data_IF_210872132096
#
_entry.id   IF_210872132096
#
_cell.length_a   1.000
_cell.length_b   1.000
_cell.length_c   1.000
_cell.angle_alpha   90.00
_cell.angle_beta   90.00
_cell.angle_gamma   90.00
#
_symmetry.space_group_name_H-M   'P 1'
#
loop_
_entity.id
_entity.type
_entity.pdbx_description
1 polymer ?
#
# COMPACT_ATOMS: atom_id res chain seq x y z
N UNK A 1 -12.00 -14.08 36.36
CA UNK A 1 -10.91 -13.21 36.12
C UNK A 1 -9.73 -13.77 35.16
N UNK A 2 -9.50 -14.48 35.03
CA UNK A 2 -7.96 -15.06 34.41
C UNK A 2 -8.39 -15.38 33.09
N UNK A 3 -9.87 -15.57 32.87
CA UNK A 3 -10.01 -16.46 31.20
C UNK A 3 -10.57 -15.20 30.72
N UNK A 4 -11.35 -14.26 31.35
CA UNK A 4 -11.69 -13.12 30.24
C UNK A 4 -10.89 -12.47 29.32
N UNK A 5 -9.63 -12.16 30.38
CA UNK A 5 -8.41 -10.98 30.05
C UNK A 5 -7.60 -12.45 29.18
N UNK A 6 -7.46 -13.20 29.21
CA UNK A 6 -6.68 -14.15 28.26
C UNK A 6 -7.63 -13.98 26.65
N UNK A 7 -8.59 -14.08 26.87
CA UNK A 7 -9.58 -14.06 25.72
C UNK A 7 -9.31 -12.52 24.94
N UNK A 8 -8.73 -11.57 25.73
CA UNK A 8 -8.80 -10.17 24.89
C UNK A 8 -7.31 -9.95 24.52
N UNK A 9 -6.80 -10.23 25.69
CA UNK A 9 -4.89 -10.22 24.65
C UNK A 9 -4.94 -11.40 24.07
N UNK A 10 -5.61 -12.38 23.96
CA UNK A 10 -5.61 -13.56 22.53
C UNK A 10 -6.71 -12.65 21.69
N UNK A 11 -7.45 -12.13 21.64
CA UNK A 11 -8.16 -11.60 20.44
C UNK A 11 -7.16 -10.13 19.81
N UNK A 12 -5.89 -9.53 20.57
CA UNK A 12 -5.29 -9.02 20.08
C UNK A 12 -3.85 -9.85 19.93
N UNK A 13 -3.67 -10.71 20.04
CA UNK A 13 -2.58 -12.04 19.47
C UNK A 13 -2.54 -12.70 19.02
N UNK A 14 -4.38 -13.12 18.56
CA UNK A 14 -4.84 -14.78 17.95
C UNK A 14 -5.28 -14.27 16.53
N UNK A 15 -4.80 -13.20 16.06
CA UNK A 15 -4.93 -13.06 14.73
C UNK A 15 -3.42 -13.72 14.27
N UNK A 16 -3.21 -14.74 14.72
CA UNK A 16 -2.33 -15.48 13.52
C UNK A 16 -2.21 -15.70 11.82
N UNK A 17 -3.17 -14.61 11.50
CA UNK A 17 -3.45 -14.43 10.28
C UNK A 17 -1.79 -15.22 9.62
N UNK A 18 -1.62 -16.29 8.49
CA UNK A 18 -0.65 -16.18 7.74
C UNK A 18 0.12 -14.74 7.79
N UNK A 19 1.61 -14.57 8.22
CA UNK A 19 2.02 -13.26 7.87
C UNK A 19 2.08 -12.73 6.49
N UNK A 20 1.37 -12.72 6.38
CA UNK A 20 1.40 -12.39 4.54
C UNK A 20 1.45 -10.55 4.36
N UNK A 21 3.05 -10.40 4.36
CA UNK A 21 2.77 -8.89 4.30
C UNK A 21 2.47 -8.47 2.71
N UNK A 22 1.55 -7.65 2.59
CA UNK A 22 0.58 -7.24 1.84
C UNK A 22 1.36 -6.89 0.47
N UNK A 23 1.01 -7.60 -0.52
CA UNK A 23 1.41 -6.89 -1.95
C UNK A 23 0.76 -5.45 -1.82
N UNK A 24 2.00 -4.81 -2.73
CA UNK A 24 1.53 -3.32 -3.12
C UNK A 24 1.65 -3.11 -3.94
N UNK A 25 1.86 -4.03 -5.15
CA UNK A 25 1.58 -4.07 -6.32
C UNK A 25 0.49 -3.94 -6.78
N UNK A 26 0.17 -3.28 -7.62
CA UNK A 26 -1.26 -3.53 -8.38
C UNK A 26 -1.36 -5.05 -9.42
N UNK A 27 -2.52 -5.02 -9.57
CA UNK A 27 -2.81 -5.95 -10.85
C UNK A 27 -2.58 -5.01 -12.49
N UNK A 28 -1.71 -5.10 -13.24
CA UNK A 28 -1.88 -4.08 -13.89
C UNK A 28 -2.09 -4.83 -15.57
N UNK A 29 -3.81 -4.33 -16.10
CA UNK A 29 -3.85 -4.35 -17.24
C UNK A 29 -3.95 -3.16 -18.44
N UNK A 30 -2.98 -3.24 -19.21
CA UNK A 30 -2.47 -2.83 -20.43
C UNK A 30 -3.60 -3.13 -21.39
N UNK A 31 -4.09 -2.32 -22.33
CA UNK A 31 -4.75 -2.41 -23.54
C UNK A 31 -4.73 -1.09 -24.32
N UNK A 32 -4.20 -1.12 -25.05
CA UNK A 32 -3.26 -0.59 -26.76
C UNK A 32 -4.15 -0.81 -27.94
N UNK A 33 -5.13 0.14 -28.14
CA UNK A 33 -6.38 0.46 -29.20
C UNK A 33 -5.40 0.60 -30.55
N UNK A 34 -5.03 0.09 -31.23
CA UNK A 34 -4.53 0.09 -32.90
C UNK A 34 -5.56 0.52 -33.69
N UNK A 35 -6.47 0.10 -33.78
CA UNK A 35 -7.71 0.73 -34.74
C UNK A 35 -8.99 0.50 -34.05
N UNK A 36 -10.36 1.12 -34.47
CA UNK A 36 -11.62 0.68 -34.20
C UNK A 36 -12.05 -1.04 -33.47
N UNK A 37 -11.00 -1.78 -34.76
CA UNK A 37 -11.72 -2.89 -34.21
C UNK A 37 -10.17 -4.21 -33.83
N UNK A 38 -9.10 -3.89 -33.36
CA UNK A 38 -7.74 -4.25 -33.20
C UNK A 38 -7.14 -3.30 -31.61
N UNK A 39 -6.81 -4.21 -30.68
CA UNK A 39 -6.03 -4.19 -29.74
C UNK A 39 -5.13 -4.38 -29.31
N UNK A 40 -4.25 -4.50 -28.53
CA UNK A 40 -3.62 -5.09 -27.63
C UNK A 40 -3.78 -5.34 -26.52
N UNK A 41 -4.07 -6.53 -25.49
CA UNK A 41 -4.57 -6.55 -24.10
C UNK A 41 -2.83 -6.97 -23.69
N UNK A 42 -2.08 -6.65 -22.27
CA UNK A 42 -1.31 -6.78 -21.67
C UNK A 42 -1.75 -6.92 -20.32
N UNK A 43 -1.45 -7.94 -19.65
CA UNK A 43 -1.97 -8.32 -17.95
C UNK A 43 -0.34 -8.72 -17.37
N UNK A 44 -0.44 -8.07 -16.49
CA UNK A 44 0.93 -8.02 -15.85
C UNK A 44 0.34 -8.31 -14.29
N UNK A 45 0.64 -9.55 -13.83
CA UNK A 45 0.56 -9.86 -12.02
C UNK A 45 1.40 -9.35 -11.15
N UNK A 46 0.77 -9.25 -9.91
CA UNK A 46 2.16 -9.39 -8.93
C UNK A 46 3.08 -10.56 -9.03
N UNK A 47 4.38 -10.35 -8.61
CA UNK A 47 4.61 -11.93 -8.07
C UNK A 47 4.47 -12.11 -6.77
N UNK A 48 4.04 -12.04 -6.20
CA UNK A 48 3.18 -12.54 -5.01
C UNK A 48 2.00 -13.24 -5.11
N UNK A 49 1.42 -12.64 -6.19
CA UNK A 49 0.09 -13.89 -6.71
C UNK A 49 0.55 -15.26 -6.74
N UNK A 50 0.06 -16.36 -6.06
CA UNK A 50 1.00 -17.81 -6.34
C UNK A 50 0.13 -18.24 -7.73
N UNK A 51 1.01 -18.62 -8.65
CA UNK A 51 0.92 -19.75 -9.58
C UNK A 51 -0.40 -19.91 -9.84
N UNK A 52 -1.20 -20.94 -8.99
CA UNK A 52 -2.30 -21.36 -9.22
C UNK A 52 -3.58 -20.32 -8.91
N UNK A 53 -3.37 -18.90 -8.53
CA UNK A 53 -4.47 -18.00 -8.51
C UNK A 53 -4.20 -16.84 -9.44
N UNK A 54 -3.33 -16.76 -10.90
CA UNK A 54 -3.03 -15.98 -11.47
C UNK A 54 -4.51 -15.14 -12.39
N UNK A 55 -4.41 -14.25 -12.52
CA UNK A 55 -6.32 -13.76 -12.64
C UNK A 55 -5.92 -13.85 -14.20
N UNK A 56 -7.33 -13.84 -14.77
CA UNK A 56 -7.41 -13.70 -16.56
C UNK A 56 -8.69 -12.50 -16.68
N UNK A 57 -8.42 -12.36 -17.50
CA UNK A 57 -9.14 -10.89 -17.66
C UNK A 57 -9.92 -11.39 -18.64
N UNK A 58 -11.67 -11.02 -18.73
CA UNK A 58 -12.58 -11.48 -19.16
C UNK A 58 -12.58 -10.34 -20.51
N UNK A 59 -12.77 -10.24 -21.70
CA UNK A 59 -12.87 -9.05 -22.52
C UNK A 59 -14.69 -9.57 -22.76
N UNK A 60 -15.10 -8.33 -23.29
CA UNK A 60 -16.33 -8.52 -23.92
C UNK A 60 -16.88 -9.84 -24.76
N UNK A 61 -18.18 -10.36 -24.94
CA UNK A 61 -18.40 -11.40 -25.85
C UNK A 61 -17.90 -11.09 -27.31
N UNK A 62 -17.81 -9.94 -28.08
CA UNK A 62 -17.96 -9.57 -29.34
C UNK A 62 -16.30 -9.70 -29.71
N UNK A 63 -15.24 -9.75 -28.75
CA UNK A 63 -13.59 -10.00 -28.83
C UNK A 63 -13.09 -11.62 -28.74
N UNK A 64 -12.22 -11.30 -29.57
CA UNK A 64 -11.79 -13.09 -29.89
C UNK A 64 -9.76 -12.05 -29.69
N UNK A 65 -9.09 -13.47 -29.04
CA UNK A 65 -9.62 -13.68 -27.64
C UNK A 65 -10.16 -13.16 -27.04
N UNK A 66 -11.74 -14.09 -25.93
CA UNK A 66 -12.18 -13.33 -24.91
C UNK A 66 -11.75 -13.50 -23.13
N UNK A 67 -10.20 -13.83 -23.28
CA UNK A 67 -9.65 -14.07 -22.38
C UNK A 67 -8.07 -14.04 -22.27
N UNK A 68 -7.33 -13.38 -21.54
CA UNK A 68 -5.85 -12.82 -21.72
C UNK A 68 -6.02 -13.28 -20.44
N UNK A 69 -4.58 -14.10 -20.32
CA UNK A 69 -3.95 -14.77 -18.84
C UNK A 69 -3.22 -13.77 -18.11
N UNK A 70 -3.10 -13.63 -17.35
CA UNK A 70 -1.70 -12.31 -16.81
C UNK A 70 -0.38 -13.22 -17.10
N UNK A 71 0.25 -12.08 -17.10
CA UNK A 71 1.90 -12.96 -17.62
C UNK A 71 1.93 -12.75 -18.84
N UNK A 72 0.48 -12.58 -19.96
CA UNK A 72 0.55 -12.77 -21.52
C UNK A 72 0.30 -11.18 -21.67
N UNK A 73 0.90 -10.82 -23.63
CA UNK A 73 0.52 -10.26 -24.15
C UNK A 73 -0.18 -10.81 -25.28
N UNK A 74 -1.46 -10.16 -25.51
CA UNK A 74 -2.00 -11.02 -26.90
C UNK A 74 -3.17 -9.72 -27.43
N UNK A 75 -2.67 -10.30 -28.86
CA UNK A 75 -3.65 -9.14 -29.74
C UNK A 75 -5.13 -9.74 -29.37
N UNK A 76 -5.96 -8.87 -29.58
CA UNK A 76 -7.59 -9.19 -29.38
C UNK A 76 -8.22 -8.50 -31.12
N UNK A 77 -8.79 -9.19 -31.44
CA UNK A 77 -10.08 -8.47 -32.42
C UNK A 77 -11.28 -8.22 -32.08
N UNK A 78 -12.06 -6.97 -31.49
CA UNK A 78 -13.68 -7.11 -30.78
C UNK A 78 -13.89 -6.38 -32.26
N UNK A 79 -15.18 -6.15 -32.08
CA UNK A 79 -16.28 -5.48 -33.00
C UNK A 79 -16.35 -4.10 -33.19
N UNK A 80 -16.13 -3.69 -31.73
CA UNK A 80 -15.68 -2.15 -31.76
C UNK A 80 -14.92 -2.22 -30.81
N UNK A 81 -14.50 -0.84 -30.69
CA UNK A 81 -13.63 -0.19 -29.05
C UNK A 81 -13.93 -0.39 -28.08
N UNK A 82 -13.00 -0.73 -27.01
CA UNK A 82 -12.38 -1.10 -25.70
C UNK A 82 -13.06 0.08 -24.75
N UNK A 83 -12.60 1.29 -25.48
CA UNK A 83 -13.26 2.32 -24.56
C UNK A 83 -14.84 2.59 -23.95
N UNK A 84 -14.31 2.46 -22.75
CA UNK A 84 -15.94 3.16 -21.95
C UNK A 84 -16.98 0.88 -21.98
N UNK A 85 -16.41 0.27 -21.85
CA UNK A 85 -16.70 -1.32 -21.80
C UNK A 85 -16.39 -1.68 -20.68
N UNK A 86 -16.80 -2.59 -20.44
CA UNK A 86 -16.56 -3.38 -18.66
C UNK A 86 -15.61 -4.48 -19.45
N UNK A 87 -14.42 -5.00 -18.95
CA UNK A 87 -13.75 -5.95 -19.06
C UNK A 87 -13.99 -6.40 -17.33
N UNK A 88 -13.67 -7.51 -17.21
CA UNK A 88 -13.75 -8.23 -16.02
C UNK A 88 -12.44 -9.49 -15.42
N UNK A 89 -11.90 -8.99 -13.83
CA UNK A 89 -11.10 -9.92 -13.48
C UNK A 89 -11.84 -10.71 -12.71
N UNK A 90 -10.86 -12.11 -13.17
CA UNK A 90 -11.56 -13.20 -12.77
C UNK A 90 -10.33 -14.20 -12.57
N UNK A 91 -9.82 -14.12 -10.63
CA UNK A 91 -9.21 -15.22 -10.04
C UNK A 91 -9.88 -16.07 -9.57
N UNK A 92 -9.20 -17.28 -9.96
CA UNK A 92 -9.83 -18.77 -9.88
C UNK A 92 -9.69 -19.81 -8.55
N UNK A 93 -9.20 -19.23 -7.59
CA UNK A 93 -9.42 -19.16 -6.21
C UNK A 93 -10.15 -18.28 -5.44
N UNK A 94 -9.71 -17.40 -5.27
CA UNK A 94 -9.90 -16.13 -4.50
C UNK A 94 -9.72 -14.81 -5.03
N UNK A 95 -10.10 -13.67 -4.53
CA UNK A 95 -9.95 -12.75 -4.57
C UNK A 95 -8.57 -11.95 -3.41
N UNK A 96 -7.67 -11.90 -4.04
CA UNK A 96 -6.37 -11.57 -3.18
C UNK A 96 -6.10 -10.20 -2.37
N UNK A 97 -7.52 -9.52 -2.69
CA UNK A 97 -7.33 -8.23 -2.42
C UNK A 97 -6.36 -7.42 -3.26
N UNK A 98 -5.82 -7.34 -4.22
CA UNK A 98 -5.11 -6.34 -4.83
C UNK A 98 -5.68 -5.60 -5.83
N UNK A 99 -5.52 -4.20 -6.00
CA UNK A 99 -5.89 -3.16 -6.58
C UNK A 99 -5.53 -3.30 -8.12
N UNK A 100 -6.48 -3.18 -9.03
CA UNK A 100 -5.87 -3.07 -10.40
C UNK A 100 -6.08 -1.65 -11.02
N UNK A 101 -4.69 -1.56 -11.92
CA UNK A 101 -4.80 -0.40 -12.31
C UNK A 101 -4.53 -0.72 -13.96
N UNK A 102 -5.58 0.13 -14.83
CA UNK A 102 -5.72 -0.36 -15.89
C UNK A 102 -5.50 1.03 -16.86
N UNK A 103 -4.88 0.63 -17.94
CA UNK A 103 -4.52 1.76 -19.10
C UNK A 103 -5.09 1.62 -20.07
N UNK A 104 -5.57 2.22 -20.79
CA UNK A 104 -6.14 2.71 -21.87
C UNK A 104 -5.26 3.77 -22.97
N UNK A 105 -4.71 3.18 -24.14
CA UNK A 105 -3.89 3.85 -25.11
C UNK A 105 -4.67 3.55 -26.06
N UNK A 106 -4.05 5.18 -27.36
CA UNK A 106 -4.34 4.83 -28.60
C UNK A 106 -3.14 4.87 -29.64
N UNK A 107 -2.54 3.87 -30.32
CA UNK A 107 -1.27 4.11 -31.12
C UNK A 107 0.04 3.32 -30.55
N UNK A 108 0.83 3.10 -31.29
CA UNK A 108 1.99 2.27 -30.87
C UNK A 108 3.31 3.62 -30.40
N UNK A 109 3.33 3.71 -29.39
CA UNK A 109 4.71 4.40 -28.63
C UNK A 109 3.79 5.12 -27.33
N UNK A 110 4.98 5.82 -26.52
CA UNK A 110 4.55 6.64 -25.64
C UNK A 110 3.46 7.69 -25.28
N UNK A 111 2.17 7.43 -26.40
CA UNK A 111 0.94 7.99 -25.81
C UNK A 111 0.77 7.64 -24.59
N UNK A 112 0.50 8.02 -23.63
CA UNK A 112 0.43 7.79 -22.19
C UNK A 112 -1.18 7.84 -22.13
N UNK A 113 -1.85 6.34 -22.28
CA UNK A 113 -2.97 6.32 -22.48
C UNK A 113 -3.91 6.82 -21.03
N UNK A 114 -5.11 7.14 -20.94
CA UNK A 114 -5.38 7.53 -19.90
C UNK A 114 -5.60 6.10 -18.78
N UNK A 115 -5.01 6.21 -17.72
CA UNK A 115 -4.76 5.44 -16.45
C UNK A 115 -5.72 5.51 -15.70
N UNK A 116 -6.60 4.28 -14.97
CA UNK A 116 -7.75 4.48 -14.04
C UNK A 116 -7.52 3.12 -12.93
N UNK A 117 -7.09 3.55 -11.76
CA UNK A 117 -6.83 3.03 -10.38
C UNK A 117 -8.43 2.38 -10.01
N UNK A 118 -8.61 0.70 -9.53
CA UNK A 118 -9.52 0.34 -9.03
C UNK A 118 -9.64 -0.45 -8.03
N UNK A 119 -10.74 -0.42 -6.93
CA UNK A 119 -10.33 -1.01 -5.54
C UNK A 119 -10.47 -2.28 -5.89
N UNK A 120 -10.08 -2.95 -4.75
CA UNK A 120 -9.32 -4.32 -4.97
C UNK A 120 -10.76 -5.10 -5.15
N UNK A 121 -11.73 -4.51 -4.88
CA UNK A 121 -13.14 -5.37 -4.47
C UNK A 121 -13.80 -5.54 -5.91
N UNK A 122 -13.54 -4.34 -6.76
CA UNK A 122 -13.72 -3.81 -8.16
C UNK A 122 -12.80 -4.88 -9.22
N UNK A 123 -14.51 -6.21 -9.36
CA UNK A 123 -13.56 -6.93 -10.43
C UNK A 123 -14.38 -6.46 -11.98
N UNK A 124 -15.05 -5.70 -12.01
CA UNK A 124 -15.40 -5.06 -13.20
C UNK A 124 -15.23 -3.76 -13.29
N UNK A 125 -13.94 -3.66 -14.18
CA UNK A 125 -13.61 -2.23 -14.88
C UNK A 125 -13.95 -1.48 -16.09
N UNK A 126 -14.51 -0.78 -15.86
CA UNK A 126 -14.66 -0.34 -17.10
C UNK A 126 -14.12 0.86 -17.75
N UNK A 127 -13.54 0.33 -18.57
CA UNK A 127 -11.95 1.01 -19.59
C UNK A 127 -12.29 2.52 -19.76
N UNK A 128 -11.29 3.15 -19.68
CA UNK A 128 -11.74 4.71 -19.64
C UNK A 128 -11.65 5.32 -20.80
N UNK A 129 -11.97 6.57 -21.19
CA UNK A 129 -11.86 7.04 -23.11
C UNK A 129 -10.06 7.78 -22.48
N UNK A 130 -9.73 7.47 -23.87
CA UNK A 130 -7.79 7.32 -24.07
C UNK A 130 -7.70 8.89 -23.99
N UNK A 131 -8.29 9.90 -23.95
CA UNK A 131 -8.01 11.24 -23.23
C UNK A 131 -9.06 11.14 -21.87
N UNK A 132 -9.72 10.22 -21.03
CA UNK A 132 -10.01 10.63 -19.27
C UNK A 132 -8.86 11.21 -18.58
N UNK A 133 -8.90 12.44 -18.30
CA UNK A 133 -8.05 12.90 -17.34
C UNK A 133 -8.12 11.63 -16.00
N UNK A 134 -7.17 11.28 -15.18
CA UNK A 134 -6.76 10.66 -14.17
C UNK A 134 -7.74 11.31 -12.93
N UNK A 135 -8.50 10.38 -12.10
CA UNK A 135 -9.59 10.64 -11.50
C UNK A 135 -8.63 11.26 -9.91
N UNK A 136 -8.65 11.91 -9.56
CA UNK A 136 -8.07 12.85 -8.57
C UNK A 136 -8.34 11.83 -7.28
N UNK A 137 -10.24 11.66 -6.95
CA UNK A 137 -10.74 11.25 -6.00
C UNK A 137 -10.27 9.91 -5.75
N UNK A 138 -10.06 8.80 -7.01
CA UNK A 138 -9.10 7.44 -7.12
C UNK A 138 -7.82 6.97 -6.71
N UNK A 139 -6.92 8.48 -6.90
CA UNK A 139 -5.80 8.57 -6.21
C UNK A 139 -5.74 8.80 -4.90
N UNK A 140 -6.85 9.64 -4.43
CA UNK A 140 -7.23 9.64 -2.56
C UNK A 140 -7.30 8.99 -1.99
N UNK A 141 -8.15 8.42 -2.89
CA UNK A 141 -8.80 6.81 -2.13
C UNK A 141 -7.61 5.57 -1.92
N UNK A 142 -6.90 5.42 -3.47
CA UNK A 142 -5.44 4.53 -3.52
C UNK A 142 -4.60 5.20 -2.43
N UNK A 143 -4.37 6.07 -2.09
CA UNK A 143 -3.65 6.79 -0.68
C UNK A 143 -3.82 6.36 0.79
N UNK A 144 -5.22 6.32 0.67
CA UNK A 144 -5.78 5.54 2.17
C UNK A 144 -5.67 4.33 1.74
N UNK A 145 -5.85 3.48 1.20
CA UNK A 145 -5.94 2.07 1.02
C UNK A 145 -4.72 1.63 1.25
N UNK A 146 -3.42 2.39 0.56
CA UNK A 146 -2.24 2.33 0.52
C UNK A 146 -1.68 1.85 2.09
N UNK A 147 -1.75 2.82 3.00
CA UNK A 147 -1.54 3.02 4.29
C UNK A 147 -2.32 1.86 5.07
N UNK A 148 -3.61 2.10 4.70
CA UNK A 148 -4.41 0.92 5.56
C UNK A 148 -4.06 -0.69 5.17
N UNK A 149 -4.07 -1.02 3.94
CA UNK A 149 -3.68 -2.34 3.57
C UNK A 149 -2.07 -2.65 4.23
N UNK A 150 -1.29 -1.52 3.91
CA UNK A 150 -0.17 -1.95 4.35
C UNK A 150 0.46 -2.38 5.41
N UNK A 151 0.07 -3.83 6.06
CA UNK A 151 0.48 -4.25 7.88
C UNK A 151 1.88 -3.62 8.29
N UNK A 152 2.88 -4.01 7.04
CA UNK A 152 4.28 -3.16 7.17
C UNK A 152 4.25 -1.56 7.98
N UNK A 153 3.56 -0.99 7.02
CA UNK A 153 3.53 0.95 7.53
C UNK A 153 2.50 0.69 8.33
N UNK A 154 1.53 -0.09 8.99
CA UNK A 154 0.48 0.05 9.99
C UNK A 154 1.57 -0.55 11.27
N UNK A 155 2.50 -1.43 11.21
CA UNK A 155 3.43 -1.84 12.26
C UNK A 155 4.78 -0.84 12.49
N UNK A 156 5.04 -0.45 11.41
CA UNK A 156 5.75 1.10 11.57
C UNK A 156 5.45 2.23 12.50
N UNK A 157 3.94 2.54 11.69
CA UNK A 157 3.19 3.69 12.77
C UNK A 157 3.62 3.73 14.03
N UNK A 158 2.64 1.98 14.72
CA UNK A 158 2.26 1.63 16.11
C UNK A 158 4.03 1.84 16.38
N UNK A 159 5.44 1.53 15.88
CA UNK A 159 6.57 2.04 16.99
C UNK A 159 6.63 2.97 16.80
N UNK A 160 6.00 3.91 15.75
CA UNK A 160 6.37 5.54 15.75
C UNK A 160 5.89 6.44 16.38
N UNK A 161 4.64 5.91 16.78
CA UNK A 161 3.52 6.42 17.73
C UNK A 161 4.10 5.56 19.17
N UNK A 162 4.79 5.10 19.36
CA UNK A 162 5.53 4.83 20.72
C UNK A 162 6.85 5.41 20.95
N UNK A 163 7.39 6.15 19.92
CA UNK A 163 8.47 7.13 20.22
C UNK A 163 8.12 8.39 20.64
N UNK A 164 6.25 8.81 20.18
CA UNK A 164 6.27 10.07 20.89
C UNK A 164 5.02 10.50 21.96
N UNK A 165 5.98 11.57 22.35
CA UNK A 165 5.45 11.91 24.06
C UNK A 165 4.13 12.71 23.76
N UNK A 166 3.79 13.67 22.47
CA UNK A 166 3.01 14.38 22.29
C UNK A 166 1.92 14.09 21.29
N UNK A 167 0.90 14.93 21.14
CA UNK A 167 0.05 14.58 19.83
C UNK A 167 0.21 15.42 18.81
N UNK A 168 1.33 16.56 19.09
CA UNK A 168 1.82 17.70 18.30
C UNK A 168 3.08 17.02 17.85
N UNK A 169 3.53 16.38 18.80
CA UNK A 169 5.11 15.37 17.80
C UNK A 169 4.83 14.39 17.01
N UNK A 170 3.14 13.43 17.03
CA UNK A 170 2.52 12.46 16.39
C UNK A 170 2.53 13.25 15.39
N UNK A 171 1.92 14.67 14.93
CA UNK A 171 1.24 15.13 13.74
C UNK A 171 2.63 15.62 13.18
N UNK A 172 3.21 16.31 13.32
CA UNK A 172 4.83 16.43 13.05
C UNK A 172 5.82 15.66 12.60
N UNK A 173 5.62 14.51 13.10
CA UNK A 173 6.47 12.79 12.63
C UNK A 173 5.37 12.44 11.30
N UNK A 174 4.34 12.27 11.73
CA UNK A 174 3.12 11.78 10.13
C UNK A 174 3.47 12.90 9.27
N UNK A 175 3.21 14.02 8.93
CA UNK A 175 3.94 15.24 8.34
C UNK A 175 5.19 15.17 7.67
N UNK A 176 6.00 14.96 8.50
CA UNK A 176 7.22 14.91 7.86
C UNK A 176 7.53 13.49 7.14
N UNK A 177 7.11 12.69 7.65
CA UNK A 177 6.38 10.79 6.76
C UNK A 177 6.38 11.73 5.34
N UNK A 178 5.28 11.84 4.98
CA UNK A 178 4.23 12.54 3.94
C UNK A 178 5.42 13.27 3.64
N UNK A 179 5.91 14.15 3.77
CA UNK A 179 6.42 15.19 2.56
C UNK A 179 8.33 14.35 2.28
N UNK A 180 8.73 13.24 3.36
CA UNK A 180 9.93 12.07 2.71
C UNK A 180 9.33 11.33 1.45
N UNK A 181 8.21 10.97 2.03
CA UNK A 181 7.82 9.90 1.26
C UNK A 181 7.53 10.89 -0.74
N UNK A 182 6.22 12.03 -0.31
CA UNK A 182 6.42 12.62 -1.46
C UNK A 182 7.29 13.28 -2.47
N UNK A 183 8.67 13.52 -1.73
CA UNK A 183 9.54 13.55 -2.53
C UNK A 183 9.87 12.30 -3.48
N UNK A 184 10.28 10.99 -2.35
CA UNK A 184 10.47 9.94 -3.63
C UNK A 184 9.53 9.95 -4.64
N UNK A 185 8.43 9.88 -4.48
CA UNK A 185 7.46 9.62 -5.57
C UNK A 185 7.74 10.32 -6.47
N UNK A 186 7.79 11.87 -6.30
CA UNK A 186 8.33 12.72 -7.65
C UNK A 186 9.42 12.01 -8.03
N UNK A 187 10.64 11.92 -7.39
CA UNK A 187 11.95 11.53 -7.92
C UNK A 187 11.35 10.10 -8.92
N UNK A 188 10.83 9.65 -8.41
CA UNK A 188 10.68 7.96 -9.08
C UNK A 188 9.41 8.26 -10.28
N UNK A 189 8.99 9.09 -10.20
CA UNK A 189 8.14 9.82 -11.46
C UNK A 189 9.00 10.26 -12.26
N UNK A 190 9.99 10.97 -12.18
CA UNK A 190 11.38 11.63 -12.79
C UNK A 190 11.92 10.74 -13.32
N UNK A 191 11.61 9.49 -12.88
CA UNK A 191 12.94 8.66 -13.23
C UNK A 191 14.18 7.51 -12.36
N UNK A 192 14.41 8.45 -11.57
CA UNK A 192 15.49 7.98 -10.43
C UNK A 192 14.84 7.06 -9.59
N UNK A 193 14.09 6.03 -9.92
CA UNK A 193 13.51 4.91 -8.84
C UNK A 193 14.97 3.90 -8.67
N UNK A 194 14.41 3.08 -7.49
CA UNK A 194 15.03 1.74 -6.83
C UNK A 194 14.80 0.51 -7.24
N UNK A 195 15.25 -0.50 -6.91
CA UNK A 195 14.87 -1.58 -6.96
C UNK A 195 13.74 -1.91 -5.86
N UNK A 196 12.41 -2.47 -6.32
CA UNK A 196 11.39 -2.60 -5.15
C UNK A 196 12.08 -3.85 -4.10
N UNK A 197 12.58 -4.65 -4.27
CA UNK A 197 13.26 -5.98 -3.24
C UNK A 197 13.88 -5.60 -2.35
N UNK A 198 15.12 -4.29 -2.68
CA UNK A 198 16.10 -3.87 -1.79
C UNK A 198 14.97 -2.95 -0.79
N UNK A 199 14.14 -1.94 -1.68
CA UNK A 199 13.62 -1.11 -0.77
C UNK A 199 12.35 -1.98 0.49
N UNK A 200 11.78 -3.07 -0.11
CA UNK A 200 11.18 -3.46 1.10
C UNK A 200 11.56 -4.16 2.16
N UNK A 201 13.00 -4.80 1.81
CA UNK A 201 13.80 -5.56 2.92
C UNK A 201 13.82 -4.04 3.78
N UNK A 202 14.27 -3.07 3.01
CA UNK A 202 14.54 -1.56 4.04
C UNK A 202 13.50 -1.17 4.71
N UNK A 203 12.28 -1.62 4.18
CA UNK A 203 11.00 -0.71 5.09
C UNK A 203 10.95 -1.92 5.99
N UNK A 204 10.96 -3.08 6.25
CA UNK A 204 10.60 -4.15 7.09
C UNK A 204 12.00 -3.86 8.26
N UNK A 205 13.33 -3.75 7.78
CA UNK A 205 14.14 -3.24 8.67
C UNK A 205 14.19 -2.07 9.39
N UNK A 206 13.14 -0.74 8.99
CA UNK A 206 13.18 0.17 9.39
C UNK A 206 12.34 -0.11 10.46
N UNK A 207 11.40 -0.89 10.52
CA UNK A 207 10.22 -1.39 11.66
C UNK A 207 11.30 -2.36 12.97
N UNK A 208 11.74 -2.76 12.61
CA UNK A 208 12.88 -3.95 13.55
C UNK A 208 13.62 -2.15 14.20
N UNK A 209 14.05 -1.57 13.09
CA UNK A 209 15.11 -0.22 14.08
C UNK A 209 14.27 0.45 15.10
N UNK A 210 13.11 0.92 14.54
CA UNK A 210 12.16 1.28 15.71
C UNK A 210 11.74 0.76 16.76
N UNK A 211 11.19 -0.20 16.83
CA UNK A 211 11.13 -1.23 17.85
C UNK A 211 12.53 -1.42 18.81
N UNK A 212 13.81 -1.85 18.22
CA UNK A 212 14.90 -1.67 18.91
C UNK A 212 15.16 -0.14 19.41
N UNK A 213 15.02 0.97 19.06
CA UNK A 213 14.71 2.27 19.21
C UNK A 213 14.18 2.66 20.69
N UNK A 214 12.34 2.09 20.32
CA UNK A 214 11.41 2.42 21.60
C UNK A 214 12.54 0.93 23.17
N UNK A 215 12.59 0.44 22.59
CA UNK A 215 13.34 -1.09 23.96
C UNK A 215 14.77 -0.21 24.64
N UNK A 216 15.19 0.37 23.95
CA UNK A 216 16.61 0.77 24.36
C UNK A 216 16.31 2.38 24.91
N UNK A 217 15.39 3.09 24.83
CA UNK A 217 15.20 4.68 25.05
C UNK A 217 15.85 5.27 24.31
N UNK A 218 16.56 4.79 23.29
CA UNK A 218 17.91 6.03 22.76
C UNK A 218 17.25 6.58 21.54
N UNK A 219 16.12 6.37 20.77
CA UNK A 219 15.61 6.95 19.92
C UNK A 219 14.86 8.75 19.82
N UNK A 220 13.53 8.04 20.85
CA UNK A 220 13.24 8.89 21.83
C UNK A 220 13.53 10.63 22.18
N UNK A 221 15.13 10.77 22.19
CA UNK A 221 15.72 12.07 22.30
C UNK A 221 15.90 12.55 21.12
N UNK A 222 16.27 11.93 19.94
CA UNK A 222 16.15 12.54 18.39
C UNK A 222 15.37 12.91 17.44
N UNK A 223 13.96 12.12 17.65
CA UNK A 223 12.62 12.14 17.38
C UNK A 223 12.26 12.88 18.07
N UNK A 224 12.41 13.32 19.85
CA UNK A 224 12.43 15.10 20.20
C UNK A 224 13.01 15.73 19.58
N UNK A 225 14.11 16.25 19.55
CA UNK A 225 14.44 17.13 19.09
C UNK A 225 14.29 17.91 17.61
N UNK A 226 13.78 16.50 16.26
CA UNK A 226 13.69 16.56 15.29
C UNK A 226 13.02 15.46 14.50
N UNK A 227 11.36 15.63 14.89
CA UNK A 227 10.36 14.65 14.66
C UNK A 227 10.56 14.57 13.36
N UNK A 228 10.18 16.24 12.24
CA UNK A 228 10.03 16.38 11.04
C UNK A 228 11.34 16.00 10.49
N UNK A 229 12.33 15.94 10.37
CA UNK A 229 13.63 15.40 9.64
C UNK A 229 13.94 13.82 9.70
N UNK A 230 13.81 13.65 11.15
CA UNK A 230 14.37 12.01 11.49
C UNK A 230 12.45 11.30 10.43
N UNK A 231 11.75 11.51 10.14
CA UNK A 231 10.40 11.08 10.44
C UNK A 231 10.52 11.13 8.27
N UNK A 232 11.10 12.09 7.66
CA UNK A 232 11.15 12.20 6.45
C UNK A 232 12.46 11.63 5.57
N UNK A 233 13.33 11.17 6.49
CA UNK A 233 14.31 10.57 6.39
C UNK A 233 13.80 8.71 5.92
N UNK A 234 12.70 8.51 7.05
CA UNK A 234 12.33 7.33 6.97
C UNK A 234 11.56 7.14 5.47
N UNK A 235 10.44 8.27 5.97
CA UNK A 235 9.55 8.48 4.52
C UNK A 235 9.86 8.48 3.24
N UNK A 236 11.15 8.86 2.95
CA UNK A 236 12.09 8.95 1.68
C UNK A 236 12.18 7.42 1.35
N UNK A 237 13.01 6.64 2.07
CA UNK A 237 12.98 4.93 1.79
C UNK A 237 11.35 4.24 1.74
N UNK A 238 10.41 4.83 2.02
CA UNK A 238 9.05 4.35 2.21
C UNK A 238 8.57 4.63 0.90
N UNK A 239 8.82 5.54 0.14
CA UNK A 239 8.17 6.29 -0.98
C UNK A 239 8.67 5.05 -2.45
N UNK A 240 10.22 5.09 -2.10
CA UNK A 240 10.28 4.02 -3.23
C UNK A 240 10.05 2.73 -3.55
N UNK A 241 9.04 2.23 -1.84
CA UNK A 241 8.29 1.00 -2.03
C UNK A 241 7.22 1.26 -3.11
N UNK A 242 7.02 2.18 -3.68
CA UNK A 242 5.74 2.25 -4.23
C UNK A 242 5.76 3.05 -5.43
N UNK A 243 6.95 3.57 -5.85
CA UNK A 243 7.45 4.22 -7.42
C UNK A 243 7.39 3.26 -8.66
N UNK A 244 7.42 1.83 -8.19
CA UNK A 244 7.14 1.20 -9.26
C UNK A 244 5.31 1.33 -9.62
N UNK A 245 4.88 1.48 -8.90
CA UNK A 245 3.36 1.47 -8.67
C UNK A 245 3.40 2.87 -9.60
N UNK A 246 3.59 4.15 -9.35
CA UNK A 246 3.35 5.17 -10.05
C UNK A 246 3.93 5.36 -11.10
N UNK A 247 4.91 4.85 -11.34
CA UNK A 247 5.59 4.63 -12.79
C UNK A 247 4.49 3.75 -13.49
N UNK A 248 3.72 2.43 -13.52
CA UNK A 248 2.73 2.11 -13.86
C UNK A 248 1.57 2.46 -14.28
N UNK A 249 1.35 3.28 -13.84
CA UNK A 249 -0.33 4.04 -13.36
C UNK A 249 -0.45 4.68 -14.70
N UNK A 250 1.22 5.06 -15.39
CA UNK A 250 1.07 5.77 -16.76
C UNK A 250 0.65 7.52 -16.91
N UNK A 251 0.19 7.99 -15.91
CA UNK A 251 -0.03 9.27 -15.84
C UNK A 251 0.38 10.11 -16.58
N UNK A 252 0.01 10.97 -17.30
CA UNK A 252 0.56 11.97 -18.71
C UNK A 252 1.18 12.56 -17.86
N UNK A 253 2.07 13.06 -17.91
CA UNK A 253 3.45 14.16 -17.60
C UNK A 253 2.84 15.33 -17.00
N UNK A 254 1.96 16.13 -17.23
CA UNK A 254 1.22 17.17 -16.90
C UNK A 254 0.34 16.50 -15.67
N UNK A 255 -0.65 15.59 -15.33
CA UNK A 255 -1.12 14.82 -14.65
C UNK A 255 -0.27 14.40 -13.28
N UNK A 256 0.56 14.16 -13.20
CA UNK A 256 1.52 12.92 -12.70
C UNK A 256 1.63 13.77 -11.39
N UNK A 257 2.32 15.21 -10.99
CA UNK A 257 2.37 15.78 -9.85
C UNK A 257 0.99 16.17 -9.14
N UNK A 258 -0.07 16.84 -9.81
CA UNK A 258 -1.35 16.29 -9.08
C UNK A 258 -1.76 15.15 -8.26
N UNK A 259 -1.59 14.05 -9.04
CA UNK A 259 -2.20 13.21 -8.72
C UNK A 259 -0.89 12.32 -7.68
N UNK A 260 0.43 12.62 -7.59
CA UNK A 260 1.47 12.02 -6.71
C UNK A 260 1.12 13.26 -5.30
N UNK A 261 0.33 14.46 -5.55
CA UNK A 261 0.19 15.14 -4.17
C UNK A 261 -1.19 14.94 -3.83
N UNK A 262 -2.29 13.76 -4.58
CA UNK A 262 -3.66 14.00 -4.11
C UNK A 262 -3.37 12.78 -3.43
N UNK A 263 -2.60 11.59 -4.18
CA UNK A 263 -2.38 10.19 -3.55
C UNK A 263 -1.66 10.66 -1.92
N UNK A 264 -0.97 11.08 -1.59
CA UNK A 264 -0.20 11.67 -0.22
C UNK A 264 -0.72 12.50 0.53
N UNK A 265 -2.01 12.85 0.22
CA UNK A 265 -2.98 13.95 1.05
C UNK A 265 -4.34 12.35 1.00
N UNK A 266 -4.20 11.52 0.57
CA UNK A 266 -4.72 10.14 0.94
C UNK A 266 -3.87 9.01 2.22
N UNK A 267 -2.94 9.28 1.70
CA UNK A 267 -1.71 8.88 3.07
C UNK A 267 -1.92 9.47 4.21
N UNK A 268 -1.90 10.61 4.39
CA UNK A 268 -2.09 11.28 5.23
C UNK A 268 -3.19 11.15 6.35
N UNK A 269 -4.05 11.33 5.46
CA UNK A 269 -5.46 10.75 6.10
C UNK A 269 -5.97 10.08 6.25
N UNK A 270 -5.59 8.33 5.54
CA UNK A 270 -5.76 7.02 5.93
C UNK A 270 -4.59 7.05 7.31
N UNK A 271 -3.54 7.78 7.57
CA UNK A 271 -2.85 7.71 9.01
C UNK A 271 -3.31 8.45 9.78
N UNK A 272 -3.95 9.34 9.77
CA UNK A 272 -4.85 10.41 10.18
C UNK A 272 -5.66 9.18 11.39
N UNK A 273 -6.43 8.49 10.79
CA UNK A 273 -7.96 8.00 10.84
C UNK A 273 -7.23 6.96 11.52
N UNK A 274 -6.07 6.02 11.45
CA UNK A 274 -5.86 4.97 12.31
C UNK A 274 -5.14 5.08 13.07
N UNK A 275 -4.54 6.52 12.88
CA UNK A 275 -4.26 7.02 14.72
C UNK A 275 -4.85 7.46 15.50
N UNK A 276 -6.18 8.02 14.99
CA UNK A 276 -7.35 8.43 15.80
C UNK A 276 -7.90 7.29 16.21
N UNK A 277 -8.53 6.17 15.81
CA UNK A 277 -8.81 4.99 15.88
C UNK A 277 -7.37 4.11 17.15
N UNK A 278 -6.20 4.17 17.16
CA UNK A 278 -5.55 3.63 18.16
C UNK A 278 -5.94 4.26 19.24
N UNK A 279 -5.79 6.07 19.31
CA UNK A 279 -5.75 6.85 20.79
C UNK A 279 -7.21 6.66 21.49
N UNK A 280 -8.72 5.76 19.92
CA UNK A 280 -10.03 6.04 21.00
C UNK A 280 -10.30 4.16 21.53
N UNK A 281 -9.02 3.48 21.42
CA UNK A 281 -8.94 1.91 21.35
C UNK A 281 -8.29 2.19 22.73
N UNK A 282 -7.23 2.90 22.75
CA UNK A 282 -6.37 2.90 24.27
C UNK A 282 -6.88 3.91 25.28
N UNK A 283 -8.19 5.43 25.18
CA UNK A 283 -8.33 5.55 26.26
C UNK A 283 -9.92 4.80 26.40
N UNK A 284 -10.48 4.30 26.08
CA UNK A 284 -11.44 3.37 26.10
C UNK A 284 -10.72 2.05 26.80
N UNK A 285 -9.23 1.11 26.73
CA UNK A 285 -8.63 -0.13 27.43
C UNK A 285 -8.23 1.06 29.09
N UNK A 286 -7.98 2.33 28.41
CA UNK A 286 -7.42 3.07 29.79
C UNK A 286 -8.56 3.08 31.26
N UNK A 287 -9.91 3.68 30.26
CA UNK A 287 -11.01 3.60 31.00
C UNK A 287 -11.83 2.72 31.93
N UNK A 288 -11.31 1.43 31.21
CA UNK A 288 -11.57 -0.42 31.71
C UNK A 288 -10.79 -0.59 32.29
N UNK A 289 -9.72 -0.35 32.76
CA UNK A 289 -8.44 -0.31 33.07
C UNK A 289 -8.26 0.12 34.60
N UNK A 290 -8.70 1.60 34.53
CA UNK A 290 -9.19 2.34 36.17
C UNK A 290 -10.15 1.65 36.02
N UNK A 291 -11.06 1.46 35.76
CA UNK A 291 -12.50 0.66 36.50
C UNK A 291 -12.19 -0.64 37.13
N UNK A 292 -10.97 -1.42 36.62
CA UNK A 292 -10.68 -2.65 37.10
C UNK A 292 -9.61 -2.40 37.75
N UNK A 293 -9.04 -1.49 38.59
CA UNK A 293 -7.77 -1.14 39.30
C UNK A 293 -6.20 -1.78 38.55
N UNK A 294 -6.56 -2.00 37.62
CA UNK A 294 -4.89 -2.33 37.11
C UNK A 294 -4.12 -1.35 37.24
N UNK A 295 -2.86 -1.99 37.31
CA UNK A 295 -1.66 -1.18 37.81
C UNK A 295 -1.01 -0.48 36.44
N UNK A 296 -0.07 0.84 36.49
CA UNK A 296 0.13 1.18 35.38
C UNK A 296 1.51 0.90 34.91
N UNK A 297 1.91 -0.85 35.63
CA UNK A 297 2.78 -1.65 34.84
C UNK A 297 2.44 -2.33 33.89
N UNK A 298 0.84 -2.61 33.62
CA UNK A 298 0.35 -3.15 32.79
C UNK A 298 0.31 -2.53 31.51
N UNK A 299 -0.10 -1.25 31.61
CA UNK A 299 -0.34 -0.51 30.24
C UNK A 299 1.22 -0.61 30.10
N UNK A 300 2.11 -0.33 30.82
CA UNK A 300 3.53 -0.07 29.90
C UNK A 300 4.12 -1.69 29.49
N UNK A 301 3.41 -2.89 30.14
CA UNK A 301 3.93 -4.26 29.89
C UNK A 301 3.21 -4.38 28.14
N UNK A 302 1.96 -4.20 28.33
CA UNK A 302 1.23 -4.08 26.97
C UNK A 302 1.65 -3.37 25.99
N UNK A 303 2.11 -2.00 25.97
CA UNK A 303 2.85 -1.37 25.55
C UNK A 303 4.19 -2.18 24.61
N UNK A 304 4.93 -2.40 25.92
CA UNK A 304 6.29 -2.90 24.96
C UNK A 304 6.19 -3.81 24.45
N UNK A 305 4.99 -5.21 24.89
CA UNK A 305 4.97 -6.03 24.35
C UNK A 305 4.82 -6.17 22.93
N UNK A 306 3.42 -5.20 22.57
CA UNK A 306 3.09 -5.13 21.28
C UNK A 306 4.31 -4.23 20.25
N UNK A 307 5.17 -3.11 20.93
CA UNK A 307 6.57 -3.18 20.34
C UNK A 307 7.07 -3.61 19.63
N UNK A 308 7.44 -4.98 20.97
CA UNK A 308 8.42 -6.39 20.44
C UNK A 308 7.70 -6.89 19.34
N UNK A 309 6.53 -7.30 19.68
CA UNK A 309 5.36 -8.19 18.42
C UNK A 309 5.73 -7.61 16.69
N UNK A 310 5.68 -5.72 16.87
CA UNK A 310 6.17 -5.14 15.42
C UNK A 310 7.40 -5.77 15.50
N UNK A 311 8.57 -5.22 16.29
CA UNK A 311 9.86 -5.74 15.86
C UNK A 311 10.31 -7.23 14.87
N UNK A 312 9.72 -7.88 15.97
CA UNK A 312 9.90 -9.52 15.76
C UNK A 312 9.29 -9.89 14.59
N UNK A 313 7.74 -9.15 13.87
CA UNK A 313 7.79 -9.45 12.67
C UNK A 313 8.07 -8.95 11.60
N UNK A 314 8.49 -7.38 11.45
CA UNK A 314 9.80 -7.00 10.90
C UNK A 314 10.55 -7.44 10.71
N UNK A 315 11.17 -8.48 11.48
CA UNK A 315 12.72 -8.97 11.36
C UNK A 315 12.31 -10.04 10.23
N UNK A 316 11.25 -10.70 11.10
CA UNK A 316 10.95 -11.94 10.23
C UNK A 316 10.98 -11.52 8.33
N UNK A 317 9.79 -10.53 8.12
CA UNK A 317 9.74 -9.95 6.82
C UNK A 317 10.65 -9.39 6.38
N UNK A 318 12.09 -8.91 7.53
CA UNK A 318 13.29 -8.73 6.68
C UNK A 318 14.18 -9.95 5.86
N UNK A 319 13.93 -10.61 6.28
CA UNK A 319 14.62 -11.63 6.21
C UNK A 319 14.28 -12.60 4.96
N UNK A 320 13.21 -12.99 5.45
CA UNK A 320 12.80 -13.37 4.19
C UNK A 320 12.60 -12.61 3.19
N UNK A 321 12.40 -11.15 2.85
CA UNK A 321 12.66 -9.88 1.85
C UNK A 321 13.82 -10.38 1.28
N UNK A 322 15.29 -10.49 2.14
CA UNK A 322 16.66 -10.05 2.02
C UNK A 322 16.98 -11.85 1.58
N UNK A 323 16.56 -12.85 2.03
CA UNK A 323 16.88 -14.02 1.23
C UNK A 323 16.13 -14.07 -0.28
N UNK A 324 15.41 -12.94 -1.13
CA UNK A 324 14.94 -13.72 -1.65
C UNK A 324 15.42 -12.63 -3.06
N UNK A 325 16.40 -11.97 -2.14
CA UNK A 325 16.96 -10.93 -3.41
C UNK A 325 18.29 -11.46 -4.10
N UNK A 326 18.74 -12.98 -3.55
CA UNK A 326 20.02 -13.75 -3.41
C UNK A 326 19.26 -14.64 -4.60
#
# INVERSE_FOLDING_TARGET
MRHVLVRVAAMLGLVAAPAIAHEIRPLVVEIEQRTSRSASVRVVAPDSLPAGNLPVVILPGDCSPARVEAGSSRPVTCARSLAGRDVTIHYPLFNPAVSTMLRYGKGTGSDTGAGELYAPDDLVLTVPAADAAPSLASFFLAGIDHILGGIDHLLFLVCLLALCSSARMVLLTVTGFTIGHSITLLLSVAGLGLPPAPVEALIALSIVVMAAAFLRGEVGWLLGRRPVLVAAGIGLLHGFGFAGFLSSIGVPDDAALPAVLIFNLGVEAGQIAFITALFALWRLASVTAARLRADRAWVLRARTATVFASGALGAFWFVERAVAIV
#
